data_IF_753156066669
#
_entry.id   IF_753156066669
#
_cell.length_a   1.000
_cell.length_b   1.000
_cell.length_c   1.000
_cell.angle_alpha   90.00
_cell.angle_beta   90.00
_cell.angle_gamma   90.00
#
_symmetry.space_group_name_H-M   'P 1'
#
loop_
_entity.id
_entity.type
_entity.pdbx_description
1 polymer ?
#
# COMPACT_ATOMS: atom_id res chain seq x y z
N UNK A 1 58.41 -25.87 -3.80
CA UNK A 1 56.99 -26.27 -4.02
C UNK A 1 56.16 -24.70 -3.46
N UNK A 2 55.47 -23.62 -4.08
CA UNK A 2 55.13 -22.93 -3.08
C UNK A 2 53.39 -23.20 -3.36
N UNK A 3 52.79 -23.62 -2.14
CA UNK A 3 51.14 -23.86 -1.76
C UNK A 3 50.79 -22.10 -2.28
N UNK A 4 49.62 -21.72 -3.45
CA UNK A 4 48.97 -20.66 -3.48
C UNK A 4 48.17 -21.53 -2.82
N UNK A 5 47.51 -20.49 -1.57
CA UNK A 5 46.21 -20.20 -1.13
C UNK A 5 45.25 -19.34 -1.54
N UNK A 6 44.17 -20.21 -2.14
CA UNK A 6 43.18 -19.13 -3.19
C UNK A 6 42.11 -18.77 -1.58
N UNK A 7 42.04 -17.44 -1.22
CA UNK A 7 41.15 -17.19 -0.67
C UNK A 7 39.88 -16.84 -1.37
N UNK A 8 39.05 -17.76 -1.10
CA UNK A 8 37.29 -17.50 -2.12
C UNK A 8 36.76 -16.63 -1.20
N UNK A 9 36.77 -14.88 -1.29
CA UNK A 9 35.92 -13.92 -0.92
C UNK A 9 34.11 -14.55 -0.73
N UNK A 10 33.82 -15.44 -0.34
CA UNK A 10 32.57 -15.02 -0.50
C UNK A 10 31.53 -14.14 -0.42
N UNK A 11 31.35 -12.87 -1.17
CA UNK A 11 30.46 -11.68 -0.94
C UNK A 11 29.55 -12.22 -0.40
N UNK A 12 28.67 -11.93 1.19
CA UNK A 12 27.59 -11.98 1.55
C UNK A 12 26.78 -10.50 0.79
N UNK A 13 26.30 -10.71 -0.22
CA UNK A 13 25.62 -9.50 -0.65
C UNK A 13 24.32 -9.64 0.30
N UNK A 14 24.30 -8.87 1.22
CA UNK A 14 22.98 -8.84 2.32
C UNK A 14 21.91 -8.85 1.35
N UNK A 15 20.74 -9.61 1.52
CA UNK A 15 19.15 -9.62 0.76
C UNK A 15 18.66 -8.31 1.73
N UNK A 16 18.44 -7.47 1.09
CA UNK A 16 17.87 -6.10 1.82
C UNK A 16 16.45 -7.32 1.37
N UNK A 17 15.58 -7.41 2.44
CA UNK A 17 14.19 -7.83 2.32
C UNK A 17 12.96 -6.73 1.52
N UNK A 18 12.80 -6.87 0.31
CA UNK A 18 12.13 -5.72 -0.54
C UNK A 18 10.74 -6.19 -0.32
N UNK A 19 10.18 -5.20 -0.09
CA UNK A 19 8.54 -5.18 0.25
C UNK A 19 7.77 -4.42 -0.98
N UNK A 20 7.31 -5.14 -2.05
CA UNK A 20 7.00 -4.58 -3.05
C UNK A 20 5.69 -4.58 -2.77
N UNK A 21 5.10 -3.31 -3.00
CA UNK A 21 3.42 -2.95 -2.60
C UNK A 21 3.22 -2.31 -4.47
N UNK A 22 2.03 -2.76 -4.62
CA UNK A 22 1.20 -2.13 -5.55
C UNK A 22 -0.02 -1.33 -5.12
N UNK A 23 -0.34 -0.15 -6.28
CA UNK A 23 -1.00 1.11 -5.09
C UNK A 23 -2.05 2.21 -6.65
N UNK A 24 -2.87 3.03 -5.93
CA UNK A 24 -3.40 3.16 -7.07
C UNK A 24 -4.11 4.27 -6.29
N UNK A 25 -4.49 5.53 -7.13
CA UNK A 25 -5.37 6.70 -6.58
C UNK A 25 -5.79 7.37 -7.80
N UNK A 26 -7.05 7.17 -7.34
CA UNK A 26 -8.82 6.95 -8.34
C UNK A 26 -9.09 8.87 -7.90
N UNK A 27 -9.35 9.42 -9.48
CA UNK A 27 -10.69 10.35 -9.21
C UNK A 27 -11.89 10.32 -9.10
N UNK A 28 -12.56 10.61 -8.64
CA UNK A 28 -14.03 10.16 -8.43
C UNK A 28 -14.32 10.58 -10.08
N UNK A 29 -14.12 11.16 -10.77
CA UNK A 29 -14.66 11.24 -12.57
C UNK A 29 -14.72 10.14 -13.30
N UNK A 30 -13.74 9.24 -12.39
CA UNK A 30 -13.82 7.93 -13.49
C UNK A 30 -14.14 6.60 -12.33
N UNK A 31 -15.02 6.91 -11.23
CA UNK A 31 -15.96 6.04 -10.19
C UNK A 31 -17.31 6.23 -10.86
N UNK A 32 -18.41 5.35 -10.16
CA UNK A 32 -19.37 5.50 -10.82
C UNK A 32 -20.38 6.56 -10.17
N UNK A 33 -19.52 6.92 -8.55
CA UNK A 33 -20.81 7.50 -7.58
C UNK A 33 -19.99 8.91 -7.32
N UNK A 34 -18.43 9.20 -8.12
CA UNK A 34 -18.10 10.35 -8.37
C UNK A 34 -16.71 10.56 -6.76
N UNK A 35 -16.58 9.51 -6.25
CA UNK A 35 -15.82 9.18 -4.79
C UNK A 35 -14.50 8.73 -5.46
N UNK A 36 -13.62 9.36 -4.76
CA UNK A 36 -12.49 9.58 -5.27
C UNK A 36 -11.57 7.94 -4.32
N UNK A 37 -10.96 7.08 -4.93
CA UNK A 37 -10.32 5.65 -4.30
C UNK A 37 -9.17 6.12 -3.83
N UNK A 38 -8.37 5.87 -2.89
CA UNK A 38 -7.29 5.32 -2.72
C UNK A 38 -6.85 4.00 -2.25
N UNK A 39 -6.43 2.95 -3.33
CA UNK A 39 -5.71 1.45 -2.99
C UNK A 39 -4.18 1.28 -2.56
N UNK A 40 -4.25 0.69 -1.67
CA UNK A 40 -2.66 0.15 -1.07
C UNK A 40 -2.79 -1.55 -1.00
N UNK A 41 -2.23 -2.18 -2.02
CA UNK A 41 -2.29 -3.66 -1.42
C UNK A 41 -0.99 -3.63 -1.30
N UNK A 42 -0.80 -3.88 0.43
CA UNK A 42 1.03 -4.56 0.63
C UNK A 42 1.59 -5.52 0.87
N UNK A 43 2.57 -5.23 0.28
CA UNK A 43 3.51 -6.61 1.05
C UNK A 43 4.36 -6.45 1.83
N UNK A 44 4.77 -7.01 2.83
CA UNK A 44 5.58 -6.87 4.00
C UNK A 44 6.34 -8.03 4.49
N UNK A 45 7.18 -8.14 5.38
CA UNK A 45 7.92 -9.52 6.32
C UNK A 45 6.72 -10.16 7.14
N UNK A 46 6.68 -8.63 8.08
CA UNK A 46 5.57 -9.14 8.92
C UNK A 46 4.03 -9.09 8.04
N UNK A 47 3.39 -10.23 7.93
CA UNK A 47 2.48 -10.74 7.64
C UNK A 47 1.37 -10.40 8.48
N UNK A 48 1.30 -10.17 9.41
CA UNK A 48 0.34 -9.78 10.80
C UNK A 48 0.09 -8.03 10.73
N UNK A 49 -1.20 -7.87 10.22
CA UNK A 49 -1.85 -6.53 10.56
C UNK A 49 -2.67 -6.20 11.34
N UNK A 50 -3.17 -5.08 12.09
CA UNK A 50 -4.41 -4.84 12.55
C UNK A 50 -4.50 -3.33 12.40
N UNK A 51 -6.04 -3.34 12.69
CA UNK A 51 -6.29 -1.43 12.36
C UNK A 51 -6.53 -1.17 13.94
N UNK A 52 -5.76 0.39 13.52
CA UNK A 52 -5.47 0.85 15.15
C UNK A 52 -6.42 2.22 15.15
N UNK A 53 -7.12 2.90 15.99
CA UNK A 53 -8.17 3.63 16.17
C UNK A 53 -6.88 4.63 17.40
N UNK A 54 -6.89 6.16 16.78
CA UNK A 54 -5.90 7.41 17.32
C UNK A 54 -6.85 7.76 17.47
N UNK A 55 -7.18 8.10 18.64
CA UNK A 55 -7.98 9.20 19.47
C UNK A 55 -7.55 10.72 19.00
N UNK A 56 -8.01 11.88 18.80
CA UNK A 56 -7.34 13.12 18.93
C UNK A 56 -6.88 13.67 20.51
N UNK A 57 -5.47 14.17 20.59
CA UNK A 57 -5.60 14.27 21.55
C UNK A 57 -3.89 15.33 20.56
N UNK A 58 -3.91 16.40 22.20
CA UNK A 58 -2.84 17.46 21.87
C UNK A 58 -3.30 18.67 20.31
N UNK A 59 -4.55 18.83 20.50
CA UNK A 59 -4.49 19.26 18.74
C UNK A 59 -4.30 18.86 17.85
N UNK A 60 -4.15 17.94 17.90
CA UNK A 60 -4.16 16.56 16.67
C UNK A 60 -5.38 16.11 16.27
N UNK A 61 -5.85 15.40 14.79
CA UNK A 61 -6.78 15.14 14.46
C UNK A 61 -7.08 13.17 14.98
N UNK A 62 -7.92 13.15 14.97
CA UNK A 62 -8.45 11.71 15.04
C UNK A 62 -8.31 11.02 14.09
N UNK A 63 -7.93 9.54 13.46
CA UNK A 63 -7.71 8.93 12.76
C UNK A 63 -7.44 7.25 12.87
N UNK A 64 -7.61 7.21 12.05
CA UNK A 64 -7.54 4.89 11.60
C UNK A 64 -6.45 4.92 11.24
N UNK A 65 -5.67 3.69 10.94
CA UNK A 65 -4.47 3.76 10.62
C UNK A 65 -3.83 1.81 10.44
N UNK A 66 -3.86 1.05 9.21
CA UNK A 66 -2.72 0.27 9.44
C UNK A 66 -1.85 0.04 9.68
N UNK A 67 -1.61 -0.69 10.87
CA UNK A 67 -0.53 -0.88 11.43
C UNK A 67 0.16 -2.72 11.69
N UNK A 68 1.80 -2.80 11.68
CA UNK A 68 1.84 -4.06 11.45
C UNK A 68 1.67 -4.77 12.72
N UNK A 69 1.27 -5.94 13.30
CA UNK A 69 1.11 -6.65 14.42
C UNK A 69 2.68 -6.65 15.27
N UNK A 70 3.80 -6.47 14.55
CA UNK A 70 5.08 -6.59 15.62
C UNK A 70 4.94 -4.79 16.25
N UNK A 71 4.36 -3.91 15.84
CA UNK A 71 4.20 -2.52 16.11
C UNK A 71 3.39 -2.38 17.62
N UNK A 72 3.61 -3.09 18.36
CA UNK A 72 3.04 -2.66 19.74
C UNK A 72 2.68 -1.02 20.08
N UNK A 73 2.93 -0.68 19.47
CA UNK A 73 3.02 1.28 20.49
C UNK A 73 2.64 1.82 19.31
N UNK A 74 1.79 1.04 18.00
CA UNK A 74 1.19 1.50 16.84
C UNK A 74 2.50 3.10 16.17
N UNK A 75 3.38 2.77 16.13
CA UNK A 75 4.31 3.92 15.41
C UNK A 75 4.43 4.08 14.14
N UNK A 76 4.10 3.06 13.42
CA UNK A 76 4.24 3.23 11.88
C UNK A 76 2.72 2.96 11.49
N UNK A 77 2.13 4.10 10.82
CA UNK A 77 0.74 3.67 9.90
C UNK A 77 1.55 3.73 8.10
N UNK A 78 0.75 2.90 7.75
CA UNK A 78 1.13 2.26 6.34
C UNK A 78 -0.28 2.81 5.19
N UNK A 79 -1.31 2.82 5.98
CA UNK A 79 -2.42 3.53 5.38
C UNK A 79 -3.30 4.23 6.29
N UNK A 80 -3.88 4.56 5.95
CA UNK A 80 -5.40 5.48 6.63
C UNK A 80 -5.68 6.44 6.40
N UNK A 81 -6.86 7.12 7.17
CA UNK A 81 -7.64 8.45 7.14
C UNK A 81 -8.02 9.10 8.58
N UNK A 82 -8.30 10.27 8.41
CA UNK A 82 -8.69 11.05 9.46
C UNK A 82 -9.68 11.94 9.51
N UNK A 83 -10.27 12.43 10.28
CA UNK A 83 -11.42 13.33 10.31
C UNK A 83 -11.75 13.82 9.58
N UNK A 84 -10.56 14.71 8.96
CA UNK A 84 -11.07 15.35 8.23
C UNK A 84 -11.20 15.43 6.59
N UNK A 85 -11.45 13.69 6.45
CA UNK A 85 -11.52 12.89 4.92
C UNK A 85 -9.97 13.14 4.16
N UNK A 86 -8.63 13.23 5.11
CA UNK A 86 -7.37 13.12 4.26
C UNK A 86 -7.44 12.00 4.72
N UNK A 87 -6.83 11.31 3.43
CA UNK A 87 -6.09 9.71 3.57
C UNK A 87 -5.08 9.91 2.89
N UNK A 88 -4.08 9.04 3.39
CA UNK A 88 -2.89 8.74 2.69
C UNK A 88 -2.27 7.13 2.65
N UNK A 89 -1.33 6.67 1.74
CA UNK A 89 -0.92 5.76 2.03
C UNK A 89 0.68 5.70 0.60
N UNK A 90 1.32 4.53 0.87
CA UNK A 90 2.56 4.77 0.58
C UNK A 90 2.84 3.10 -0.28
N UNK A 91 4.11 3.42 -1.34
CA UNK A 91 4.76 2.69 -1.75
C UNK A 91 5.75 2.61 -1.54
N UNK A 92 7.23 1.88 -1.17
CA UNK A 92 8.49 1.66 -1.31
C UNK A 92 8.88 2.40 -3.19
N UNK A 93 10.10 2.83 -2.85
CA UNK A 93 10.63 3.37 -3.97
C UNK A 93 11.79 2.71 -4.36
N UNK A 94 11.97 2.10 -5.19
CA UNK A 94 13.80 1.34 -4.92
C UNK A 94 14.74 2.22 -6.26
N UNK A 95 14.17 3.52 -6.73
CA UNK A 95 14.87 3.96 -8.25
C UNK A 95 15.06 5.60 -7.22
N UNK A 96 14.45 6.15 -6.37
CA UNK A 96 14.68 7.08 -5.61
C UNK A 96 15.93 7.49 -4.98
N UNK A 97 16.67 6.40 -5.11
CA UNK A 97 17.60 6.38 -3.61
C UNK A 97 18.69 7.28 -3.77
N UNK A 98 19.24 8.20 -2.09
CA UNK A 98 19.92 9.13 -2.55
C UNK A 98 20.83 8.88 -1.58
N UNK A 99 22.50 8.41 -1.85
CA UNK A 99 23.29 7.57 -0.77
C UNK A 99 23.95 7.71 0.38
N UNK A 100 23.20 8.86 0.80
CA UNK A 100 23.60 9.70 2.05
C UNK A 100 22.44 9.43 3.31
N UNK A 101 21.68 8.92 3.58
CA UNK A 101 20.90 9.00 4.30
C UNK A 101 20.68 8.04 5.40
N UNK A 102 21.44 7.81 6.64
CA UNK A 102 21.43 7.10 7.47
C UNK A 102 19.88 6.89 8.14
N UNK A 103 18.85 7.68 8.14
CA UNK A 103 17.82 7.58 8.26
C UNK A 103 16.84 7.05 7.37
N UNK A 104 16.94 5.83 6.99
CA UNK A 104 15.96 5.48 6.14
C UNK A 104 14.70 4.47 6.85
N UNK A 105 13.65 4.27 6.65
CA UNK A 105 12.26 3.99 6.31
C UNK A 105 11.88 4.48 7.79
N UNK A 106 11.58 5.65 7.35
CA UNK A 106 11.00 6.83 7.95
C UNK A 106 9.38 6.98 7.16
N UNK A 107 9.11 6.10 6.32
CA UNK A 107 7.83 6.10 5.98
C UNK A 107 6.23 6.36 6.74
N UNK A 108 6.27 5.23 7.33
CA UNK A 108 5.40 4.66 8.32
C UNK A 108 4.78 5.68 9.58
N UNK A 109 6.04 6.33 10.05
CA UNK A 109 6.22 7.53 11.06
C UNK A 109 5.68 8.94 10.79
N UNK A 110 6.38 9.03 9.30
CA UNK A 110 5.41 10.32 8.40
C UNK A 110 4.19 10.25 8.19
N UNK A 111 3.86 9.29 7.94
CA UNK A 111 2.14 8.84 7.31
C UNK A 111 1.44 9.22 8.76
N UNK A 112 2.25 8.56 10.07
CA UNK A 112 1.25 8.75 11.06
C UNK A 112 1.27 10.07 11.97
N UNK A 113 2.51 10.60 11.69
CA UNK A 113 2.60 12.17 11.70
C UNK A 113 1.36 13.15 10.85
N UNK A 114 1.66 12.58 9.60
CA UNK A 114 0.57 13.62 8.59
C UNK A 114 -0.65 13.32 8.64
N UNK A 115 -1.16 11.90 9.12
CA UNK A 115 -2.61 11.97 9.63
C UNK A 115 -2.86 12.75 11.14
N UNK A 116 -2.30 13.17 12.28
CA UNK A 116 -2.72 13.49 12.81
C UNK A 116 -2.68 14.99 12.69
N UNK A 117 -1.55 15.50 11.91
CA UNK A 117 -1.78 17.03 11.51
C UNK A 117 -2.42 17.28 9.94
N UNK A 118 -2.11 18.52 9.41
CA UNK A 118 -2.61 18.81 8.00
C UNK A 118 -1.77 18.90 6.90
N UNK A 119 -1.85 18.03 5.81
CA UNK A 119 -1.59 17.93 4.55
C UNK A 119 -0.12 18.61 3.98
N UNK A 120 0.03 19.69 4.60
CA UNK A 120 1.40 20.60 4.40
C UNK A 120 2.65 20.12 4.70
N UNK A 121 2.72 19.00 5.67
CA UNK A 121 3.72 18.36 6.60
C UNK A 121 4.79 18.48 5.75
N UNK A 122 4.78 17.57 4.74
CA UNK A 122 5.60 16.93 3.71
C UNK A 122 6.96 18.04 3.01
N UNK A 123 6.24 19.10 2.73
CA UNK A 123 7.22 20.42 2.33
C UNK A 123 7.54 20.94 3.65
N UNK A 124 7.20 20.54 4.84
CA UNK A 124 8.03 21.73 6.25
C UNK A 124 8.66 20.82 7.27
N UNK A 125 8.92 19.03 6.62
CA UNK A 125 9.68 18.29 7.04
C UNK A 125 11.24 18.67 7.08
N UNK A 126 12.02 18.53 8.06
CA UNK A 126 13.73 18.54 8.07
C UNK A 126 14.10 17.98 6.90
N UNK A 127 14.83 18.48 6.36
CA UNK A 127 15.68 17.81 5.32
C UNK A 127 17.36 17.16 5.85
N UNK A 128 17.52 15.54 5.82
CA UNK A 128 16.94 14.80 5.11
C UNK A 128 15.72 14.32 5.89
N UNK A 129 14.51 13.83 4.94
CA UNK A 129 13.20 14.05 5.15
C UNK A 129 13.23 11.88 5.99
N UNK A 130 14.42 11.00 5.00
CA UNK A 130 14.55 10.10 5.82
C UNK A 130 13.61 9.03 4.81
N UNK A 131 13.20 9.41 4.05
CA UNK A 131 12.05 8.50 3.17
C UNK A 131 12.26 8.14 1.48
N UNK A 132 11.90 6.89 0.78
CA UNK A 132 12.15 6.73 -0.42
C UNK A 132 11.12 6.32 -0.71
N UNK A 133 9.54 7.46 -1.22
CA UNK A 133 8.48 6.77 -1.45
C UNK A 133 7.69 6.92 -1.95
N UNK A 134 6.71 6.37 -2.56
CA UNK A 134 5.55 6.99 -3.32
C UNK A 134 4.28 6.95 -2.48
N UNK A 135 3.86 8.30 -1.85
CA UNK A 135 2.52 8.71 -1.47
C UNK A 135 1.33 9.11 -2.18
N UNK A 136 0.74 7.90 -2.05
CA UNK A 136 -0.87 8.49 -2.31
C UNK A 136 -1.68 9.49 -1.87
N UNK A 137 -2.00 10.10 -1.93
CA UNK A 137 -3.23 11.25 -1.27
C UNK A 137 -4.51 11.52 -1.90
N UNK A 138 -5.55 10.71 -0.95
CA UNK A 138 -6.84 12.03 -1.35
C UNK A 138 -7.43 13.15 -0.21
N UNK A 139 -8.33 13.58 -0.55
CA UNK A 139 -8.59 14.63 0.29
C UNK A 139 -10.48 15.02 0.09
N UNK A 140 -11.08 15.57 1.26
CA UNK A 140 -12.68 15.79 1.24
C UNK A 140 -13.17 17.01 -0.08
N UNK A 141 -12.04 17.55 -0.37
CA UNK A 141 -11.88 18.72 -1.31
C UNK A 141 -12.21 17.94 -3.05
N UNK A 142 -11.70 16.91 -2.90
CA UNK A 142 -11.54 16.20 -4.22
C UNK A 142 -10.48 16.42 -4.57
N UNK A 143 -9.00 16.44 -3.84
CA UNK A 143 -7.78 16.29 -4.26
C UNK A 143 -7.31 14.52 -4.07
N UNK A 144 -6.53 14.73 -5.20
CA UNK A 144 -5.84 13.43 -5.51
C UNK A 144 -4.72 13.32 -6.05
N UNK A 145 -3.76 12.92 -5.36
CA UNK A 145 -2.60 12.85 -5.41
C UNK A 145 -1.24 11.72 -5.71
N UNK A 146 -0.66 11.55 -6.35
CA UNK A 146 0.95 10.83 -6.02
C UNK A 146 1.99 11.91 -5.74
N UNK A 147 2.59 11.72 -4.47
CA UNK A 147 3.99 12.96 -4.26
C UNK A 147 4.91 11.57 -4.11
N UNK A 148 6.10 11.72 -5.39
CA UNK A 148 7.03 10.37 -4.75
C UNK A 148 8.63 11.53 -4.41
N UNK A 149 8.99 10.87 -3.29
CA UNK A 149 9.30 11.93 -2.39
C UNK A 149 10.73 10.84 -1.85
N UNK A 150 12.07 11.69 -2.22
CA UNK A 150 12.94 10.83 -1.43
C UNK A 150 14.28 12.48 -0.43
N UNK A 151 14.60 11.76 0.46
CA UNK A 151 15.52 12.50 1.61
C UNK A 151 15.84 14.18 1.31
N UNK A 152 15.40 14.77 -0.06
CA UNK A 152 15.54 15.99 -0.26
C UNK A 152 14.80 16.59 -1.33
N UNK A 153 14.18 15.61 -2.26
CA UNK A 153 12.65 16.01 -2.97
C UNK A 153 11.81 15.51 -3.16
N UNK A 154 10.45 16.39 -3.61
CA UNK A 154 9.14 15.95 -3.56
C UNK A 154 8.48 16.70 -4.86
N UNK A 155 8.20 15.17 -5.82
CA UNK A 155 7.77 15.30 -6.88
C UNK A 155 5.94 15.20 -6.83
N UNK A 156 5.50 16.41 -7.27
CA UNK A 156 3.44 16.03 -6.98
C UNK A 156 3.30 15.68 -8.35
N UNK A 157 2.06 14.35 -8.82
CA UNK A 157 1.51 14.07 -9.54
C UNK A 157 0.05 14.28 -9.65
N UNK A 158 -0.81 15.06 -10.03
CA UNK A 158 -2.30 15.26 -9.77
C UNK A 158 -2.95 14.38 -10.99
N UNK A 159 -3.81 14.07 -9.91
CA UNK A 159 -4.69 12.79 -10.79
C UNK A 159 -5.33 13.44 -11.78
N UNK A 160 -5.91 14.78 -11.59
CA UNK A 160 -6.59 15.54 -12.47
C UNK A 160 -5.96 15.63 -14.10
N UNK A 161 -4.49 15.61 -13.93
CA UNK A 161 -4.25 15.48 -14.97
C UNK A 161 -3.46 14.84 -16.08
N UNK A 162 -3.65 13.34 -15.22
CA UNK A 162 -4.04 11.97 -15.70
C UNK A 162 -5.27 11.66 -16.90
N UNK A 163 -5.25 11.50 -18.44
CA UNK A 163 -6.24 11.51 -19.31
C UNK A 163 -7.04 10.40 -18.44
N UNK A 164 -6.64 9.25 -18.04
CA UNK A 164 -6.98 7.96 -17.54
C UNK A 164 -8.00 8.29 -16.16
N UNK A 165 -7.96 9.39 -15.31
CA UNK A 165 -8.38 9.83 -14.70
C UNK A 165 -8.05 8.71 -12.81
N UNK A 166 -7.06 8.20 -13.12
CA UNK A 166 -6.03 7.42 -12.24
C UNK A 166 -4.62 7.73 -12.38
N UNK A 167 -4.12 7.24 -11.50
CA UNK A 167 -2.11 6.87 -11.24
C UNK A 167 -2.30 5.36 -10.48
N UNK A 168 -1.09 4.59 -10.88
CA UNK A 168 -1.15 3.73 -10.41
C UNK A 168 0.65 3.79 -10.13
N UNK A 169 1.57 3.16 -8.76
CA UNK A 169 2.67 2.87 -8.32
C UNK A 169 2.83 1.84 -7.94
N UNK A 170 3.91 1.61 -8.16
CA UNK A 170 4.79 0.01 -7.69
C UNK A 170 5.48 0.29 -6.96
N UNK A 171 7.38 -0.19 -7.27
CA UNK A 171 7.86 -0.07 -6.26
C UNK A 171 9.01 0.41 -6.92
N UNK A 172 8.73 1.70 -8.04
CA UNK A 172 9.44 2.49 -8.64
C UNK A 172 8.42 3.88 -8.71
N UNK A 173 9.34 4.93 -8.79
CA UNK A 173 8.81 6.13 -9.13
C UNK A 173 9.18 6.53 -10.54
N UNK A 174 8.11 7.82 -11.30
CA UNK A 174 8.37 7.85 -12.53
C UNK A 174 9.45 9.12 -12.15
N UNK A 175 9.64 9.75 -11.79
CA UNK A 175 11.04 10.90 -11.30
C UNK A 175 12.19 10.06 -10.57
N UNK A 176 12.04 8.89 -10.43
CA UNK A 176 13.45 8.19 -10.13
C UNK A 176 14.32 7.71 -11.38
N UNK A 177 15.19 7.18 -11.25
CA UNK A 177 16.22 6.73 -12.17
C UNK A 177 15.73 5.87 -13.29
N UNK A 178 15.54 5.48 -14.20
CA UNK A 178 14.91 4.52 -15.73
C UNK A 178 15.17 3.86 -15.25
N UNK A 179 14.43 2.28 -15.53
CA UNK A 179 14.76 1.15 -15.40
C UNK A 179 15.58 0.64 -13.82
N UNK A 180 15.45 1.51 -13.25
CA UNK A 180 15.89 0.95 -11.54
C UNK A 180 14.32 0.91 -10.82
N UNK A 181 14.23 0.29 -9.91
CA UNK A 181 13.61 -0.03 -9.31
C UNK A 181 12.51 -1.58 -9.51
N UNK A 182 11.15 -1.85 -9.14
CA UNK A 182 11.01 -3.28 -8.68
C UNK A 182 9.63 -2.77 -9.49
N UNK A 183 9.18 -4.20 -9.66
CA UNK A 183 7.34 -4.46 -9.74
C UNK A 183 7.10 -3.83 -11.18
N UNK A 184 7.05 -3.61 -12.02
CA UNK A 184 7.46 -3.09 -13.66
C UNK A 184 6.02 -4.32 -14.45
N UNK A 185 6.18 -5.94 -13.93
CA UNK A 185 5.14 -6.58 -14.77
C UNK A 185 3.51 -6.05 -13.59
N UNK A 186 3.92 -5.68 -12.56
CA UNK A 186 2.43 -5.85 -11.71
C UNK A 186 1.90 -4.62 -11.95
N UNK A 187 2.64 -3.58 -12.55
CA UNK A 187 2.38 -2.12 -12.76
C UNK A 187 1.79 -2.34 -14.17
N UNK A 188 2.11 -3.12 -15.03
CA UNK A 188 1.65 -3.43 -16.40
C UNK A 188 0.28 -4.55 -16.13
N UNK A 189 -0.02 -5.44 -15.44
CA UNK A 189 -1.11 -6.62 -14.26
C UNK A 189 -2.13 -5.38 -13.83
N UNK A 190 -1.67 -4.51 -13.25
CA UNK A 190 -2.81 -3.17 -12.68
C UNK A 190 -2.81 -2.53 -13.90
N UNK A 191 -2.44 -1.53 -14.70
CA UNK A 191 -2.92 -0.78 -16.13
C UNK A 191 -3.67 -1.29 -16.80
N UNK A 192 -3.24 -3.16 -17.05
CA UNK A 192 -4.53 -3.43 -17.73
C UNK A 192 -5.55 -3.25 -17.42
N UNK A 193 -6.24 -4.08 -16.14
CA UNK A 193 -7.06 -3.60 -15.04
C UNK A 193 -7.90 -2.73 -14.98
N UNK A 194 -6.89 -1.80 -14.51
CA UNK A 194 -7.76 -0.17 -14.32
C UNK A 194 -7.85 0.21 -15.59
N UNK A 195 -7.57 0.19 -16.75
CA UNK A 195 -8.06 0.55 -18.25
C UNK A 195 -9.21 -0.24 -18.54
N UNK A 196 -9.56 -1.22 -18.60
CA UNK A 196 -10.78 -2.26 -18.55
C UNK A 196 -11.84 -1.76 -17.93
N UNK A 197 -11.53 -1.17 -16.71
CA UNK A 197 -12.20 -1.10 -15.50
C UNK A 197 -13.13 0.53 -15.52
N UNK A 198 -11.90 1.32 -16.39
CA UNK A 198 -12.20 2.63 -16.69
C UNK A 198 -13.20 2.68 -18.11
N UNK A 199 -13.05 2.23 -18.68
CA UNK A 199 -13.78 2.21 -19.97
C UNK A 199 -15.38 1.46 -19.87
N UNK A 200 -15.51 0.68 -18.79
CA UNK A 200 -17.27 0.09 -18.53
C UNK A 200 -17.03 1.36 -16.89
N UNK A 201 -16.38 2.49 -16.60
CA UNK A 201 -16.74 2.79 -15.10
C UNK A 201 -17.25 2.09 -14.02
N UNK A 202 -16.13 0.80 -13.84
CA UNK A 202 -16.68 -0.18 -13.06
C UNK A 202 -15.86 -0.11 -11.30
N UNK A 203 -14.67 1.05 -11.99
CA UNK A 203 -14.20 1.24 -10.48
C UNK A 203 -14.82 1.75 -9.38
N UNK A 204 -14.60 0.79 -8.80
CA UNK A 204 -15.30 0.41 -7.33
C UNK A 204 -14.50 -0.21 -6.15
N UNK A 205 -15.08 -0.09 -4.98
CA UNK A 205 -13.69 -0.60 -3.80
C UNK A 205 -14.31 -2.18 -4.06
N UNK A 206 -15.53 -2.51 -4.16
CA UNK A 206 -16.00 -3.89 -4.60
C UNK A 206 -15.21 -4.62 -5.78
N UNK A 207 -15.05 -3.31 -6.64
CA UNK A 207 -14.03 -4.12 -7.96
C UNK A 207 -12.58 -4.09 -7.35
N UNK A 208 -11.82 -3.33 -6.82
CA UNK A 208 -10.13 -3.56 -6.66
C UNK A 208 -10.26 -4.34 -5.21
N UNK A 209 -11.51 -4.84 -4.58
CA UNK A 209 -11.27 -5.62 -3.39
C UNK A 209 -11.71 -7.16 -4.06
N UNK A 210 -12.75 -7.29 -5.15
CA UNK A 210 -13.05 -8.55 -5.12
C UNK A 210 -12.20 -9.19 -6.59
N UNK A 211 -11.91 -8.78 -7.55
CA UNK A 211 -11.16 -8.50 -8.29
C UNK A 211 -9.81 -8.06 -8.81
N UNK A 212 -8.98 -6.81 -8.70
CA UNK A 212 -8.13 -6.47 -8.72
C UNK A 212 -7.11 -6.67 -7.78
N UNK A 213 -7.46 -7.34 -6.05
CA UNK A 213 -6.67 -7.63 -5.09
C UNK A 213 -6.64 -8.78 -5.12
N UNK A 214 -7.14 -9.62 -6.23
CA UNK A 214 -7.02 -11.16 -6.48
C UNK A 214 -6.79 -11.69 -7.09
N UNK A 215 -5.92 -10.90 -8.43
CA UNK A 215 -5.90 -11.29 -10.19
C UNK A 215 -4.58 -11.63 -10.14
N UNK A 216 -4.67 -13.26 -10.39
CA UNK A 216 -3.36 -14.06 -10.79
C UNK A 216 -3.31 -14.06 -12.67
N UNK A 217 -3.63 -12.70 -12.96
CA UNK A 217 -3.75 -12.39 -14.03
C UNK A 217 -2.39 -12.26 -14.48
N UNK A 218 -1.44 -12.47 -15.82
CA UNK A 218 0.03 -11.93 -16.12
C UNK A 218 -0.16 -11.84 -17.42
N UNK A 219 -0.05 -9.97 -17.67
CA UNK A 219 -0.26 -9.40 -18.85
C UNK A 219 0.68 -9.92 -19.93
N UNK A 220 1.80 -10.00 -19.96
CA UNK A 220 3.03 -10.54 -20.96
C UNK A 220 2.76 -11.91 -21.41
N UNK A 221 2.40 -13.34 -20.50
CA UNK A 221 1.40 -14.21 -20.66
C UNK A 221 0.28 -14.22 -20.72
N UNK A 222 -0.47 -13.11 -21.43
CA UNK A 222 -2.23 -13.38 -21.72
C UNK A 222 -2.67 -14.09 -20.85
N UNK A 223 -2.34 -14.96 -19.72
CA UNK A 223 -3.00 -15.84 -18.76
C UNK A 223 -3.71 -15.56 -17.58
N UNK A 224 -4.77 -16.37 -17.12
CA UNK A 224 -5.02 -16.38 -15.54
C UNK A 224 -4.26 -17.60 -14.93
N UNK A 225 -3.77 -17.22 -13.79
CA UNK A 225 -3.34 -18.64 -13.09
C UNK A 225 -4.02 -18.81 -11.80
N UNK A 226 -5.47 -18.44 -11.90
CA UNK A 226 -6.01 -18.84 -10.44
C UNK A 226 -6.24 -20.33 -10.75
N UNK A 227 -6.48 -21.10 -11.43
CA UNK A 227 -6.70 -22.63 -11.46
C UNK A 227 -5.45 -23.33 -11.26
N UNK A 228 -4.10 -22.94 -11.37
CA UNK A 228 -2.72 -23.30 -11.09
C UNK A 228 -2.50 -24.38 -9.85
N UNK A 229 -2.08 -25.48 -10.57
CA UNK A 229 -1.69 -25.95 -8.63
C UNK A 229 -0.64 -25.05 -7.95
N UNK A 230 0.40 -24.85 -8.75
CA UNK A 230 1.50 -23.54 -8.27
C UNK A 230 1.42 -23.02 -8.64
N UNK A 231 1.77 -21.55 -8.58
CA UNK A 231 2.27 -20.05 -9.20
C UNK A 231 3.84 -19.66 -9.12
N UNK A 232 4.44 -19.36 -9.28
CA UNK A 232 5.98 -18.21 -9.00
C UNK A 232 5.18 -16.85 -8.90
N UNK A 233 4.77 -16.31 -7.63
CA UNK A 233 3.59 -15.20 -7.24
C UNK A 233 4.68 -13.80 -7.38
N UNK A 234 5.44 -13.78 -8.35
CA UNK A 234 5.93 -12.59 -8.00
C UNK A 234 6.04 -11.23 -9.09
N UNK A 235 5.34 -11.63 -10.11
CA UNK A 235 4.92 -10.45 -10.81
C UNK A 235 3.33 -10.69 -10.87
N UNK A 236 2.50 -11.35 -9.98
CA UNK A 236 0.91 -10.95 -9.64
C UNK A 236 0.92 -10.07 -8.43
N UNK A 237 -0.21 -9.41 -8.67
CA UNK A 237 -0.67 -8.43 -7.52
C UNK A 237 -0.37 -8.75 -6.56
N UNK A 238 -1.50 -10.30 -6.11
CA UNK A 238 -1.52 -11.04 -5.04
C UNK A 238 0.20 -11.95 -4.58
N UNK A 239 0.64 -11.52 -3.26
CA UNK A 239 2.03 -12.46 -3.13
C UNK A 239 1.94 -13.00 -2.26
N UNK A 240 3.07 -14.41 -2.21
CA UNK A 240 3.40 -14.84 -0.54
C UNK A 240 3.48 -13.51 0.69
N UNK A 241 4.04 -12.46 0.06
CA UNK A 241 4.15 -11.32 0.94
C UNK A 241 3.27 -10.46 1.17
N UNK A 242 2.02 -10.09 0.87
CA UNK A 242 1.03 -10.12 0.34
C UNK A 242 0.44 -9.95 1.97
N UNK A 243 0.24 -9.22 2.70
CA UNK A 243 -0.04 -8.66 4.03
C UNK A 243 -1.46 -8.07 4.37
N UNK A 244 -1.50 -7.23 3.26
CA UNK A 244 -3.14 -6.53 3.05
C UNK A 244 -3.54 -5.76 2.19
N UNK A 245 -4.82 -5.70 1.86
CA UNK A 245 -4.96 -4.52 0.78
C UNK A 245 -6.28 -3.74 1.34
N UNK A 246 -5.77 -2.63 1.13
CA UNK A 246 -7.06 -1.32 1.76
C UNK A 246 -7.62 -0.22 0.85
N UNK A 247 -8.38 -0.14 0.28
CA UNK A 247 -9.10 0.81 -0.06
C UNK A 247 -9.86 2.31 0.82
N UNK A 248 -9.52 3.23 0.53
CA UNK A 248 -9.69 4.36 1.25
C UNK A 248 -10.62 5.12 0.02
N UNK A 249 -12.29 5.24 0.56
CA UNK A 249 -12.95 5.61 -0.23
C UNK A 249 -13.52 7.23 0.25
N UNK A 250 -12.71 8.29 -0.56
CA UNK A 250 -13.06 9.39 0.17
C UNK A 250 -14.68 9.80 -0.34
N UNK A 251 -14.83 11.03 -0.23
CA UNK A 251 -16.17 12.09 -0.04
C UNK A 251 -16.09 12.55 -1.75
N UNK A 252 -17.27 13.35 -1.72
CA UNK A 252 -17.27 14.39 -3.11
C UNK A 252 -17.56 15.12 -2.51
N UNK A 253 -16.69 16.52 -2.71
CA UNK A 253 -16.62 17.81 -2.64
C UNK A 253 -18.06 18.28 -1.76
N UNK A 254 -17.67 18.70 -0.74
CA UNK A 254 -18.70 19.63 -0.22
C UNK A 254 -19.93 18.45 0.66
N UNK A 255 -19.53 17.41 0.77
CA UNK A 255 -20.32 15.99 1.50
C UNK A 255 -19.33 16.32 2.94
N UNK A 256 -19.71 15.52 3.89
CA UNK A 256 -19.26 15.38 5.51
C UNK A 256 -17.76 14.58 5.08
N UNK A 257 -16.88 14.78 5.55
CA UNK A 257 -15.63 14.09 6.00
C UNK A 257 -15.96 12.35 6.62
N UNK A 258 -17.29 12.44 7.45
CA UNK A 258 -17.36 11.69 7.87
C UNK A 258 -17.82 10.35 7.11
N UNK A 259 -17.75 10.22 6.03
CA UNK A 259 -18.68 9.08 5.31
C UNK A 259 -17.41 8.49 4.31
N UNK A 260 -16.14 8.65 5.06
CA UNK A 260 -14.91 8.28 4.52
C UNK A 260 -14.84 6.78 4.75
N UNK A 261 -15.02 6.26 3.81
CA UNK A 261 -15.00 4.64 4.36
C UNK A 261 -13.93 3.76 3.92
N UNK A 262 -12.75 3.07 5.14
CA UNK A 262 -11.70 2.17 4.89
C UNK A 262 -12.11 0.92 4.45
N UNK A 263 -12.23 0.32 3.24
CA UNK A 263 -12.14 -1.12 3.30
C UNK A 263 -11.08 -1.71 3.15
N UNK A 264 -11.29 -2.89 3.90
CA UNK A 264 -10.19 -3.48 4.72
C UNK A 264 -10.21 -4.75 4.76
N UNK A 265 -9.11 -5.19 4.11
CA UNK A 265 -8.34 -6.87 3.71
C UNK A 265 -7.46 -7.05 4.66
N UNK A 266 -7.40 -7.88 5.73
CA UNK A 266 -6.06 -8.31 6.04
C UNK A 266 -5.79 -9.82 6.09
N UNK A 267 -4.20 -9.76 6.06
CA UNK A 267 -3.32 -10.79 5.81
C UNK A 267 -3.71 -11.39 3.88
N UNK A 268 -4.00 -12.10 3.80
CA UNK A 268 -3.76 -12.17 2.21
C UNK A 268 -5.38 -12.19 1.04
N UNK A 269 -5.17 -11.60 0.21
CA UNK A 269 -6.50 -11.13 -0.16
C UNK A 269 -7.57 -11.94 -0.81
N UNK A 270 -6.76 -13.22 -1.34
CA UNK A 270 -7.51 -14.42 -1.97
C UNK A 270 -8.77 -15.13 -0.58
N UNK A 271 -7.91 -15.01 0.36
CA UNK A 271 -8.29 -15.74 1.57
C UNK A 271 -8.58 -14.94 2.92
N UNK A 272 -9.15 -13.44 2.13
CA UNK A 272 -9.82 -12.95 3.31
C UNK A 272 -11.10 -12.50 2.70
N UNK A 273 -11.87 -11.87 3.70
CA UNK A 273 -13.35 -10.67 3.79
C UNK A 273 -12.70 -9.65 4.02
N UNK A 274 -13.77 -8.38 2.86
CA UNK A 274 -13.27 -7.31 3.25
C UNK A 274 -14.13 -6.53 4.01
N UNK A 275 -13.65 -5.69 5.50
CA UNK A 275 -14.83 -5.55 6.49
C UNK A 275 -14.66 -3.39 5.78
N UNK A 276 -15.62 -2.63 6.04
CA UNK A 276 -15.42 -1.53 6.42
C UNK A 276 -14.88 -0.80 7.69
N UNK A 277 -14.62 0.19 7.87
CA UNK A 277 -13.95 0.63 8.77
C UNK A 277 -14.71 2.34 8.68
N UNK A 278 -14.91 3.18 10.12
CA UNK A 278 -15.66 4.29 9.75
C UNK A 278 -14.89 4.85 11.63
N UNK A 279 -14.19 6.07 11.24
CA UNK A 279 -14.06 7.02 12.29
C UNK A 279 -15.37 7.78 12.71
N UNK A 280 -15.64 7.76 14.02
CA UNK A 280 -17.17 7.92 14.78
C UNK A 280 -18.05 6.80 15.02
N UNK A 281 -17.44 5.19 14.58
CA UNK A 281 -18.77 4.49 14.92
C UNK A 281 -18.52 3.97 16.40
N UNK A 282 -20.00 4.14 16.72
CA UNK A 282 -20.21 3.77 18.48
C UNK A 282 -19.55 2.87 18.55
N UNK A 283 -19.31 1.78 17.22
CA UNK A 283 -18.75 0.56 17.74
C UNK A 283 -17.47 -0.02 17.65
N UNK A 284 -16.39 1.56 16.96
CA UNK A 284 -15.24 1.25 17.02
C UNK A 284 -14.76 0.55 16.03
N UNK A 285 -13.84 0.19 15.61
CA UNK A 285 -12.72 -0.37 14.44
C UNK A 285 -13.40 -2.26 15.12
N UNK A 286 -14.34 -2.89 14.36
CA UNK A 286 -14.52 -4.49 14.23
C UNK A 286 -13.30 -5.14 15.00
N UNK A 287 -14.45 -5.67 15.68
CA UNK A 287 -12.70 -6.99 16.89
C UNK A 287 -12.02 -7.71 15.80
N UNK A 288 -12.43 -8.18 14.30
CA UNK A 288 -11.73 -8.78 13.89
C UNK A 288 -10.75 -8.45 12.73
N UNK A 289 -10.41 -6.80 12.99
CA UNK A 289 -9.35 -6.13 12.13
C UNK A 289 -8.72 -5.38 13.64
N UNK A 290 -9.18 -5.61 14.81
CA UNK A 290 -7.75 -5.16 15.74
C UNK A 290 -7.25 -6.74 16.79
N UNK A 291 -6.27 -6.46 17.19
CA UNK A 291 -5.18 -7.32 17.72
C UNK A 291 -5.98 -7.19 19.03
N UNK A 292 -6.06 -8.23 19.95
CA UNK A 292 -6.64 -8.48 21.02
C UNK A 292 -5.70 -7.58 22.42
N UNK A 293 -6.42 -7.82 22.82
CA UNK A 293 -5.47 -6.53 24.41
C UNK A 293 -4.18 -7.63 24.68
N UNK A 294 -4.53 -9.18 24.41
CA UNK A 294 -2.98 -9.84 24.94
C UNK A 294 -2.28 -10.42 23.43
N UNK A 295 -2.95 -9.89 22.45
CA UNK A 295 -2.39 -9.89 21.41
C UNK A 295 -2.42 -9.48 20.48
N UNK A 296 -1.61 -8.73 19.60
CA UNK A 296 -0.98 -7.95 18.28
C UNK A 296 -1.78 -8.56 17.22
N UNK A 297 -1.83 -9.35 16.80
CA UNK A 297 -2.42 -9.91 15.51
C UNK A 297 -4.23 -9.91 15.66
N UNK A 298 -4.54 -9.41 14.67
CA UNK A 298 -6.40 -9.61 14.26
C UNK A 298 -6.27 -10.83 13.98
N UNK A 299 -7.71 -11.23 14.77
CA UNK A 299 -8.57 -12.39 13.63
C UNK A 299 -8.59 -12.70 12.26
N UNK A 300 -8.81 -11.93 12.24
CA UNK A 300 -9.00 -11.87 10.06
C UNK A 300 -7.71 -12.06 10.02
N UNK A 301 -6.66 -11.56 10.08
CA UNK A 301 -5.20 -11.70 9.46
C UNK A 301 -4.60 -13.24 9.76
N UNK A 302 -4.94 -13.46 10.63
CA UNK A 302 -4.70 -14.77 11.32
C UNK A 302 -5.70 -15.77 10.32
N UNK A 303 -6.55 -15.55 10.47
CA UNK A 303 -7.28 -17.04 9.68
C UNK A 303 -6.96 -16.95 7.99
N UNK A 304 -7.06 -15.45 7.17
CA UNK A 304 -6.03 -15.33 5.87
C UNK A 304 -5.16 -16.19 6.02
N UNK A 305 -3.96 -15.87 7.18
CA UNK A 305 -2.73 -16.44 6.33
C UNK A 305 -2.56 -18.16 7.08
N UNK A 306 -3.55 -18.62 7.63
CA UNK A 306 -3.75 -19.77 7.49
C UNK A 306 -4.33 -20.58 6.44
N UNK A 307 -5.55 -20.03 6.03
CA UNK A 307 -6.33 -20.18 4.68
C UNK A 307 -5.35 -20.28 3.92
N UNK A 308 -4.67 -19.39 3.51
CA UNK A 308 -3.28 -19.17 2.30
C UNK A 308 -2.75 -20.57 2.24
N UNK A 309 -1.73 -20.65 3.36
CA UNK A 309 -0.98 -22.05 3.54
C UNK A 309 -1.72 -23.62 2.90
N UNK A 310 -2.68 -23.20 3.37
CA UNK A 310 -3.94 -24.13 2.95
C UNK A 310 -4.05 -24.85 1.86
N UNK A 311 -4.73 -23.64 1.26
CA UNK A 311 -5.31 -23.70 -0.36
C UNK A 311 -4.25 -23.25 -1.56
N UNK A 312 -3.12 -22.39 -1.42
CA UNK A 312 -2.08 -21.55 -2.11
C UNK A 312 -0.92 -22.28 -1.69
N UNK A 313 0.29 -23.24 -3.04
CA UNK A 313 1.53 -23.39 -3.03
C UNK A 313 2.22 -22.41 -3.46
N UNK A 314 2.63 -20.78 -2.76
CA UNK A 314 3.10 -20.36 -3.57
C UNK A 314 4.75 -19.91 -3.33
N UNK A 315 5.56 -19.93 -4.78
CA UNK A 315 6.79 -20.29 -4.43
C UNK A 315 7.53 -18.44 -4.65
N UNK A 316 8.23 -17.98 -3.92
CA UNK A 316 8.95 -16.96 -4.96
C UNK A 316 9.78 -17.20 -6.06
N UNK A 317 10.21 -16.83 -7.32
CA UNK A 317 11.35 -16.59 -8.25
C UNK A 317 12.20 -16.07 -6.97
N UNK A 318 14.20 -16.52 -7.90
CA UNK A 318 14.90 -16.00 -7.46
C UNK A 318 14.97 -14.64 -8.67
N UNK A 319 15.40 -13.55 -8.40
CA UNK A 319 15.79 -12.48 -9.43
C UNK A 319 15.59 -11.35 -9.36
N UNK A 320 15.96 -10.19 -9.78
CA UNK A 320 15.16 -9.04 -9.77
C UNK A 320 14.11 -8.86 -10.76
N UNK A 321 12.84 -8.30 -10.63
CA UNK A 321 11.30 -8.43 -11.29
C UNK A 321 11.07 -6.59 -11.52
#
# INVERSE_FOLDING_TARGET
MRKLLSVIIVYLVGWIPMFPCTSAVVSGRVTPDGRPLLWKHRDASDLNNRIVHFEAEGGKLEFVGLVNGVDTMANEVWAGYNTSGFAIMNTASYNLKNDTSSLSDREGVVMKQVLGEFARLLDSLPRPIGVEANFGVVDALGGAAYFEVNSYEVFRYDVKDSPDGYLLRTNYSVSGRPNEGYGYVRYDNAARLFSRATSERSITPEWITGICSRSFYHTFLGRDFTTDAWVVDQDFIPRRSTSASVVIEGVNPGKSPVFTTMWTMLGYPPCSVVLPVWIGCEYGVPTLLQGAEDSVRSPLCEWSNRLKNKVFSLERGSGPH
#
